data_IF_298446500828
#
_entry.id   IF_298446500828
#
_cell.length_a   1.000
_cell.length_b   1.000
_cell.length_c   1.000
_cell.angle_alpha   90.00
_cell.angle_beta   90.00
_cell.angle_gamma   90.00
#
_symmetry.space_group_name_H-M   'P 1'
#
loop_
_entity.id
_entity.type
_entity.pdbx_description
1 polymer ?
#
# COMPACT_ATOMS: atom_id res chain seq x y z
N UNK A 1 11.53 -6.38 12.69
CA UNK A 1 10.58 -5.81 13.47
C UNK A 1 11.23 -5.55 15.11
N UNK A 2 11.34 -3.77 15.23
CA UNK A 2 11.82 -3.57 16.62
C UNK A 2 10.57 -2.93 17.58
N UNK A 3 10.21 -3.10 18.65
CA UNK A 3 9.15 -2.87 19.89
C UNK A 3 9.63 -2.33 20.87
N UNK A 4 11.09 -1.40 20.93
CA UNK A 4 11.37 -0.24 22.19
C UNK A 4 13.07 0.28 20.77
N UNK A 5 13.37 1.42 22.20
CA UNK A 5 14.43 2.35 21.32
C UNK A 5 15.48 1.73 21.55
N UNK A 6 15.36 0.67 22.61
CA UNK A 6 16.87 -0.10 23.17
C UNK A 6 17.29 -1.06 21.35
N UNK A 7 15.88 -1.91 21.37
CA UNK A 7 16.29 -2.88 20.41
C UNK A 7 16.34 -1.89 18.72
N UNK A 8 15.61 -1.01 18.82
CA UNK A 8 16.52 -0.41 17.59
C UNK A 8 17.79 -0.06 17.74
N UNK A 9 18.23 0.65 18.69
CA UNK A 9 19.79 1.00 19.04
C UNK A 9 20.64 -0.05 18.57
N UNK A 10 20.18 -1.15 18.65
CA UNK A 10 21.03 -2.81 19.10
C UNK A 10 20.64 -3.13 17.25
N UNK A 11 19.82 -3.07 16.87
CA UNK A 11 19.73 -3.39 15.40
C UNK A 11 19.99 -2.55 14.09
N UNK A 12 19.98 -1.01 14.25
CA UNK A 12 20.38 -0.47 13.36
C UNK A 12 22.00 -0.56 12.94
N UNK A 13 22.55 -0.91 13.58
CA UNK A 13 23.98 -0.73 12.99
C UNK A 13 23.63 -2.03 11.55
N UNK A 14 23.39 -3.00 11.94
CA UNK A 14 23.32 -4.53 11.19
C UNK A 14 22.79 -4.22 10.02
N UNK A 15 21.92 -3.80 10.33
CA UNK A 15 20.44 -2.97 8.94
C UNK A 15 21.57 -2.02 8.24
N UNK A 16 21.97 -1.22 8.75
CA UNK A 16 23.37 -0.14 7.78
C UNK A 16 24.38 -0.88 7.27
N UNK A 17 24.99 -2.18 7.90
CA UNK A 17 25.77 -3.22 7.40
C UNK A 17 25.15 -4.01 6.16
N UNK A 18 24.60 -4.42 6.31
CA UNK A 18 23.21 -5.31 5.36
C UNK A 18 22.98 -4.75 4.07
N UNK A 19 22.34 -2.83 4.27
CA UNK A 19 22.31 -2.05 3.31
C UNK A 19 23.30 -1.99 2.42
N UNK A 20 24.41 -1.62 3.03
CA UNK A 20 25.61 -1.01 2.55
C UNK A 20 25.89 -2.14 1.74
N UNK A 21 26.27 -3.61 1.88
CA UNK A 21 26.90 -4.74 1.41
C UNK A 21 25.88 -5.12 0.14
N UNK A 22 23.85 -4.60 0.13
CA UNK A 22 23.44 -5.32 -0.83
C UNK A 22 22.92 -3.94 -1.82
N UNK A 23 23.14 -2.51 -1.18
CA UNK A 23 22.67 -1.37 -1.95
C UNK A 23 23.97 -0.71 -2.47
N UNK A 24 25.26 -0.60 -1.84
CA UNK A 24 26.61 0.18 -1.65
C UNK A 24 25.82 1.42 -0.99
N UNK A 25 24.68 1.54 -0.68
CA UNK A 25 24.31 2.64 0.23
C UNK A 25 23.60 2.05 2.25
N UNK A 26 24.03 3.21 3.03
CA UNK A 26 23.96 2.70 4.15
C UNK A 26 22.42 3.11 5.04
N UNK A 27 22.05 4.12 4.18
CA UNK A 27 20.56 5.08 4.42
C UNK A 27 19.43 4.05 4.70
N UNK A 28 18.61 4.37 5.53
CA UNK A 28 17.77 3.35 6.69
C UNK A 28 16.51 4.30 6.22
N UNK A 29 15.44 3.76 6.68
CA UNK A 29 14.39 4.46 7.02
C UNK A 29 13.39 3.69 7.99
N UNK A 30 12.34 4.40 8.75
CA UNK A 30 11.61 4.00 9.70
C UNK A 30 10.01 3.70 9.06
N UNK A 31 9.18 2.50 9.23
CA UNK A 31 7.70 2.15 9.03
C UNK A 31 7.51 2.02 10.12
N UNK A 32 6.15 2.75 10.11
CA UNK A 32 5.12 1.86 11.15
C UNK A 32 4.50 0.64 10.85
N UNK A 33 4.90 -0.53 11.41
CA UNK A 33 4.60 -1.86 12.06
C UNK A 33 2.85 -1.67 11.98
N UNK A 34 2.41 -2.59 11.59
CA UNK A 34 0.93 -2.31 11.44
C UNK A 34 0.28 -4.02 11.63
N UNK A 35 0.24 -4.38 12.81
CA UNK A 35 0.16 -5.72 13.49
C UNK A 35 -1.23 -6.65 12.65
N UNK A 36 -2.23 -5.86 12.76
CA UNK A 36 -3.52 -6.18 12.31
C UNK A 36 -3.84 -5.10 11.15
N UNK A 37 -3.69 -5.44 10.11
CA UNK A 37 -3.69 -4.44 8.53
C UNK A 37 -4.45 -5.26 7.64
N UNK A 38 -5.65 -4.63 6.75
CA UNK A 38 -5.85 -5.09 5.29
C UNK A 38 -5.47 -4.55 4.75
N UNK A 39 -5.51 -5.44 3.77
CA UNK A 39 -4.86 -4.81 2.03
C UNK A 39 -5.96 -4.46 1.68
N UNK A 40 -6.35 -3.40 1.29
CA UNK A 40 -7.48 -2.69 0.31
C UNK A 40 -7.20 -2.16 -0.61
N UNK A 41 -7.73 -2.57 -2.24
CA UNK A 41 -7.38 -1.66 -2.95
C UNK A 41 -8.27 -0.97 -3.76
N UNK A 42 -8.24 0.00 -4.92
CA UNK A 42 -9.10 0.59 -5.68
C UNK A 42 -9.26 0.60 -7.23
N UNK A 43 -10.29 -0.41 -7.59
CA UNK A 43 -9.67 -0.30 -9.32
C UNK A 43 -9.71 0.91 -9.84
N UNK A 44 -9.15 1.27 -10.60
CA UNK A 44 -9.64 2.41 -11.52
C UNK A 44 -9.43 2.24 -12.70
N UNK A 45 -10.05 2.91 -13.65
CA UNK A 45 -9.74 3.41 -15.48
C UNK A 45 -9.75 4.47 -15.29
N UNK A 46 -9.09 4.99 -16.24
CA UNK A 46 -8.47 6.44 -16.71
C UNK A 46 -8.22 6.54 -18.11
N UNK A 47 -8.95 7.35 -18.97
CA UNK A 47 -8.30 7.21 -20.58
C UNK A 47 -7.06 8.13 -20.51
N UNK A 48 -7.00 8.58 -21.88
CA UNK A 48 -5.62 9.22 -22.69
C UNK A 48 -5.92 10.58 -22.22
N UNK A 49 -7.33 11.31 -21.85
CA UNK A 49 -8.07 12.59 -21.81
C UNK A 49 -7.59 12.67 -20.41
N UNK A 50 -7.07 11.84 -19.44
CA UNK A 50 -7.50 12.27 -18.02
C UNK A 50 -9.25 11.98 -17.24
N UNK A 51 -10.22 11.72 -17.69
CA UNK A 51 -11.25 11.17 -17.85
C UNK A 51 -11.16 9.74 -16.95
N UNK A 52 -11.45 10.10 -15.82
CA UNK A 52 -11.87 8.39 -14.87
C UNK A 52 -12.95 8.40 -14.59
N UNK A 53 -12.80 6.80 -13.86
CA UNK A 53 -13.49 5.95 -13.29
C UNK A 53 -13.30 5.26 -11.92
N UNK A 54 -14.03 5.20 -10.93
CA UNK A 54 -13.22 3.97 -9.84
C UNK A 54 -14.70 2.70 -9.87
N UNK A 55 -14.14 1.79 -10.06
CA UNK A 55 -14.81 0.32 -9.82
C UNK A 55 -14.50 -0.20 -8.50
N UNK A 56 -14.88 0.60 -7.27
CA UNK A 56 -14.72 0.51 -5.99
C UNK A 56 -13.85 0.21 -5.33
N UNK A 57 -13.76 -0.53 -3.89
CA UNK A 57 -12.56 -1.31 -3.05
C UNK A 57 -12.45 -2.87 -3.92
N UNK A 58 -11.64 -3.32 -3.62
CA UNK A 58 -11.31 -5.05 -3.36
C UNK A 58 -10.50 -5.15 -2.13
N UNK A 59 -10.82 -6.29 -1.04
CA UNK A 59 -10.16 -6.54 0.04
C UNK A 59 -9.22 -7.47 -0.33
N UNK A 60 -7.73 -7.36 -0.77
CA UNK A 60 -7.03 -8.61 -0.95
C UNK A 60 -6.19 -8.89 0.20
N UNK A 61 -6.81 -9.14 2.02
CA UNK A 61 -5.61 -9.41 2.14
C UNK A 61 -5.15 -10.66 2.65
N UNK A 62 -6.04 -11.94 2.13
CA UNK A 62 -5.49 -13.13 2.35
C UNK A 62 -4.85 -13.30 1.12
N UNK A 63 -3.82 -12.92 1.05
CA UNK A 63 -2.00 -13.14 0.45
C UNK A 63 -0.86 -14.37 1.36
N UNK A 64 -0.30 -14.96 -0.11
CA UNK A 64 0.86 -15.87 0.31
C UNK A 64 1.96 -15.51 -0.31
N UNK A 65 2.87 -14.88 0.24
CA UNK A 65 4.13 -14.64 -0.29
C UNK A 65 3.72 -13.53 -1.23
N UNK A 66 3.24 -12.50 -0.78
CA UNK A 66 2.84 -11.51 -1.59
C UNK A 66 1.61 -11.80 -2.83
N UNK A 67 1.61 -13.07 -2.97
CA UNK A 67 0.42 -12.95 -3.72
C UNK A 67 -0.89 -13.53 -3.04
N UNK A 68 -2.15 -12.45 -3.79
CA UNK A 68 -3.35 -12.55 -3.41
C UNK A 68 -3.60 -13.40 -3.94
N UNK A 69 -4.13 -14.63 -2.86
CA UNK A 69 -5.52 -15.44 -3.09
C UNK A 69 -6.47 -15.53 -3.61
N UNK A 70 -7.19 -14.96 -2.14
CA UNK A 70 -8.97 -14.12 -2.11
C UNK A 70 -8.85 -12.72 -2.57
N UNK A 71 -9.91 -12.45 -3.13
CA UNK A 71 -10.33 -10.89 -3.11
C UNK A 71 -11.81 -10.95 -3.13
N UNK A 72 -12.12 -10.08 -1.91
CA UNK A 72 -13.38 -10.24 -1.94
C UNK A 72 -13.81 -8.42 -2.17
N UNK A 73 -15.28 -8.27 -2.78
CA UNK A 73 -15.28 -6.95 -2.79
C UNK A 73 -17.14 -6.86 -2.47
N UNK A 74 -17.86 -6.21 -2.24
CA UNK A 74 -16.98 -4.88 -1.14
C UNK A 74 -16.29 -5.20 0.04
N UNK A 75 -14.95 -4.74 0.43
CA UNK A 75 -14.85 -5.20 1.93
C UNK A 75 -15.36 -4.66 3.07
N UNK A 76 -15.19 -5.93 4.05
CA UNK A 76 -15.73 -5.64 5.08
C UNK A 76 -15.57 -4.92 6.12
N UNK A 77 -13.52 -4.47 5.98
CA UNK A 77 -13.25 -3.21 6.35
C UNK A 77 -13.72 -1.77 5.92
N UNK A 78 -13.79 -1.47 4.84
CA UNK A 78 -14.33 -0.32 4.26
C UNK A 78 -16.32 -0.04 4.52
N UNK A 79 -16.22 1.22 5.77
CA UNK A 79 -17.76 0.99 5.75
C UNK A 79 -18.68 2.09 4.06
N UNK A 80 -19.91 1.92 4.04
CA UNK A 80 -20.41 1.83 3.29
C UNK A 80 -20.24 3.61 3.18
N UNK A 81 -20.25 4.08 3.74
CA UNK A 81 -20.30 5.83 3.61
C UNK A 81 -18.76 6.32 2.99
N UNK A 82 -17.85 5.86 3.68
CA UNK A 82 -16.33 6.34 3.28
C UNK A 82 -16.27 5.64 1.83
N UNK A 83 -16.80 4.47 1.24
CA UNK A 83 -16.31 3.69 0.16
C UNK A 83 -16.17 5.00 -0.76
N UNK A 84 -17.23 5.48 -1.11
CA UNK A 84 -16.84 6.70 -2.17
C UNK A 84 -16.05 7.53 -2.31
N UNK A 85 -16.02 7.85 -0.91
CA UNK A 85 -14.45 9.24 -0.78
C UNK A 85 -13.26 8.48 -1.14
N UNK A 86 -13.43 7.17 -0.84
CA UNK A 86 -12.47 6.38 -0.84
C UNK A 86 -11.74 6.57 -2.32
N UNK A 87 -12.95 5.82 -3.06
CA UNK A 87 -12.88 5.84 -4.76
C UNK A 87 -12.26 7.23 -5.13
N UNK A 88 -13.12 8.04 -5.10
CA UNK A 88 -13.21 9.61 -5.49
C UNK A 88 -11.44 10.07 -4.83
N UNK A 89 -10.94 9.83 -3.99
CA UNK A 89 -9.48 10.29 -3.66
C UNK A 89 -8.59 9.43 -4.36
N UNK A 90 -8.71 8.00 -4.60
CA UNK A 90 -8.25 7.34 -5.43
C UNK A 90 -7.95 7.75 -6.71
N UNK A 91 -9.13 8.18 -7.47
CA UNK A 91 -9.36 8.30 -8.74
C UNK A 91 -8.66 9.75 -9.10
N UNK A 92 -8.61 10.89 -7.73
CA UNK A 92 -8.26 12.43 -7.70
C UNK A 92 -6.33 12.18 -7.89
N UNK A 93 -5.79 10.74 -7.22
CA UNK A 93 -4.38 11.03 -7.12
C UNK A 93 -3.69 10.05 -8.32
N UNK A 94 -4.69 9.23 -8.85
CA UNK A 94 -3.77 8.45 -10.17
C UNK A 94 -4.09 9.65 -11.26
N UNK A 95 -5.17 10.25 -11.35
CA UNK A 95 -5.38 11.25 -12.21
C UNK A 95 -4.14 12.61 -12.46
N UNK A 96 -3.91 12.58 -11.36
CA UNK A 96 -3.09 13.68 -10.91
C UNK A 96 -1.05 13.23 -11.27
N UNK A 97 -1.36 12.01 -10.74
CA UNK A 97 -0.23 11.44 -11.65
C UNK A 97 0.02 10.58 -12.89
N UNK A 98 -1.20 11.43 -13.69
CA UNK A 98 -1.04 11.14 -14.96
C UNK A 98 -0.92 9.66 -15.35
N UNK A 99 -1.76 8.65 -14.99
CA UNK A 99 -1.94 7.40 -15.10
C UNK A 99 -2.86 7.34 -16.14
N UNK A 100 -2.39 6.50 -17.16
CA UNK A 100 -3.36 6.20 -18.40
C UNK A 100 -3.69 4.83 -17.92
N UNK A 101 -4.97 3.91 -18.10
CA UNK A 101 -5.02 2.24 -18.79
C UNK A 101 -6.06 2.66 -17.10
N UNK A 102 -6.04 1.07 -17.01
CA UNK A 102 -6.38 -0.08 -15.96
C UNK A 102 -5.78 -0.56 -14.94
N UNK A 103 -6.04 0.35 -13.47
CA UNK A 103 -5.01 -0.57 -12.74
C UNK A 103 -5.57 -0.61 -11.21
#
# INVERSE_FOLDING_TARGET
MVRSPRELAAVLPICRSEAKAAFGDDALYLEKWLEENRHVEIQVAVDRFGVGVHLWERDCSVQRRHRKIVEESPSPAVPRPGRRELGERALKAVVAAGYENMG
#
